data_IF_312983043862
#
_entry.id   IF_312983043862
#
_cell.length_a   1.000
_cell.length_b   1.000
_cell.length_c   1.000
_cell.angle_alpha   90.00
_cell.angle_beta   90.00
_cell.angle_gamma   90.00
#
_symmetry.space_group_name_H-M   'P 1'
#
loop_
_entity.id
_entity.type
_entity.pdbx_description
1 polymer ?
#
# COMPACT_ATOMS: atom_id res chain seq x y z
N UNK A 1 -33.46 -27.65 17.61
CA UNK A 1 -32.69 -26.41 17.60
C UNK A 1 -31.09 -27.06 18.15
N UNK A 2 -30.56 -27.56 17.45
CA UNK A 2 -28.62 -28.00 17.35
C UNK A 2 -27.52 -27.29 16.98
N UNK A 3 -27.78 -26.22 16.11
CA UNK A 3 -26.82 -25.81 15.28
C UNK A 3 -25.98 -24.76 15.28
N UNK A 4 -25.75 -24.59 16.99
CA UNK A 4 -24.72 -23.29 17.82
C UNK A 4 -23.78 -23.97 17.95
N UNK A 5 -23.63 -24.95 18.76
CA UNK A 5 -22.65 -25.91 19.29
C UNK A 5 -21.48 -26.11 18.28
N UNK A 6 -22.02 -26.61 17.21
CA UNK A 6 -20.68 -27.15 15.56
C UNK A 6 -20.06 -26.46 15.32
N UNK A 7 -20.75 -24.86 14.90
CA UNK A 7 -20.11 -23.82 14.45
C UNK A 7 -18.99 -23.41 14.93
N UNK A 8 -19.40 -22.78 16.56
CA UNK A 8 -18.10 -22.39 17.45
C UNK A 8 -17.41 -23.38 17.76
N UNK A 9 -17.61 -24.59 17.74
CA UNK A 9 -16.49 -25.59 17.82
C UNK A 9 -15.59 -25.77 16.35
N UNK A 10 -16.30 -25.54 15.41
CA UNK A 10 -15.24 -25.45 13.95
C UNK A 10 -14.67 -24.34 14.16
N UNK A 11 -15.14 -23.09 14.49
CA UNK A 11 -14.44 -22.08 14.87
C UNK A 11 -12.92 -21.70 15.24
N UNK A 12 -13.78 -22.30 16.75
CA UNK A 12 -12.81 -22.28 17.64
C UNK A 12 -11.29 -23.31 17.52
N UNK A 13 -11.54 -24.56 16.20
CA UNK A 13 -10.30 -25.07 15.67
C UNK A 13 -9.71 -24.72 15.04
N UNK A 14 -10.35 -23.64 14.22
CA UNK A 14 -10.10 -23.06 12.71
C UNK A 14 -8.85 -22.24 13.61
N UNK A 15 -9.47 -21.52 14.48
CA UNK A 15 -8.49 -20.32 15.48
C UNK A 15 -7.75 -21.16 16.07
N UNK A 16 -7.39 -22.23 16.51
CA UNK A 16 -6.53 -22.74 17.25
C UNK A 16 -5.29 -23.34 16.47
N UNK A 17 -5.43 -23.78 15.04
CA UNK A 17 -5.00 -24.23 14.37
C UNK A 17 -3.72 -22.98 13.59
N UNK A 18 -4.62 -21.90 13.27
CA UNK A 18 -4.23 -20.84 13.47
C UNK A 18 -3.00 -20.01 13.85
N UNK A 19 -3.62 -20.15 15.32
CA UNK A 19 -2.77 -19.28 16.28
C UNK A 19 -1.65 -20.07 16.37
N UNK A 20 -1.41 -21.46 16.56
CA UNK A 20 -0.54 -22.58 16.78
C UNK A 20 0.73 -22.65 15.65
N UNK A 21 0.15 -21.83 14.53
CA UNK A 21 1.07 -21.28 13.45
C UNK A 21 2.28 -19.89 13.87
N UNK A 22 3.38 -20.24 13.68
CA UNK A 22 4.14 -19.00 13.98
C UNK A 22 4.00 -17.71 12.59
N UNK A 23 3.57 -18.43 11.21
CA UNK A 23 3.60 -17.41 10.35
C UNK A 23 2.41 -16.96 10.04
N UNK A 24 1.08 -17.68 10.38
CA UNK A 24 -0.35 -17.04 10.66
C UNK A 24 -1.08 -16.25 12.05
N UNK A 25 0.08 -16.71 13.02
CA UNK A 25 -0.52 -16.09 14.73
C UNK A 25 -0.27 -14.58 14.72
N UNK A 26 0.42 -13.86 13.57
CA UNK A 26 0.92 -12.98 13.90
C UNK A 26 -0.57 -12.20 13.03
N UNK A 27 -1.62 -12.62 12.60
CA UNK A 27 -2.92 -12.43 11.31
C UNK A 27 -4.21 -12.50 12.05
N UNK A 28 -4.79 -11.35 11.84
CA UNK A 28 -5.77 -11.98 12.11
C UNK A 28 -7.27 -11.92 10.95
N UNK A 29 -6.68 -12.67 10.15
CA UNK A 29 -7.35 -13.11 9.08
C UNK A 29 -8.71 -13.69 8.92
N UNK A 30 -10.28 -13.28 7.75
CA UNK A 30 -10.81 -13.49 7.67
C UNK A 30 -11.23 -15.72 7.59
N UNK A 31 -12.13 -16.34 8.02
CA UNK A 31 -12.25 -17.66 8.03
C UNK A 31 -11.59 -18.28 6.64
N UNK A 32 -11.43 -17.87 5.71
CA UNK A 32 -10.95 -18.20 4.62
C UNK A 32 -9.48 -17.64 3.59
N UNK A 33 -8.42 -18.26 3.80
CA UNK A 33 -7.26 -17.85 2.83
C UNK A 33 -6.98 -17.95 1.86
N UNK A 34 -7.08 -16.69 0.78
CA UNK A 34 -6.94 -16.75 -0.44
C UNK A 34 -5.61 -16.72 -0.90
N UNK A 35 -4.74 -16.58 0.09
CA UNK A 35 -2.87 -16.43 -0.32
C UNK A 35 -2.07 -16.51 1.27
N UNK A 36 -1.14 -16.71 1.18
CA UNK A 36 -0.14 -16.26 2.12
C UNK A 36 1.41 -16.25 1.92
N UNK A 37 1.33 -14.79 1.49
CA UNK A 37 2.48 -14.24 0.44
C UNK A 37 3.73 -14.24 1.77
N UNK A 38 4.97 -14.72 1.59
CA UNK A 38 6.06 -15.45 2.58
C UNK A 38 6.90 -15.16 1.12
N UNK A 39 8.13 -13.57 1.38
CA UNK A 39 8.53 -12.67 0.51
C UNK A 39 10.12 -13.82 0.60
N UNK A 40 10.25 -14.29 2.00
CA UNK A 40 11.70 -15.40 1.90
C UNK A 40 11.37 -16.43 0.26
N UNK A 41 10.35 -16.54 -0.40
CA UNK A 41 10.05 -17.97 -1.15
C UNK A 41 10.28 -17.30 -3.23
N UNK A 42 9.80 -15.76 -2.32
CA UNK A 42 9.50 -15.31 -3.87
C UNK A 42 8.39 -14.21 -3.80
N UNK A 43 8.03 -13.75 -5.04
CA UNK A 43 7.32 -12.37 -5.41
C UNK A 43 5.26 -12.33 -5.12
N UNK A 44 5.63 -14.28 -4.85
CA UNK A 44 4.14 -14.59 -5.11
C UNK A 44 2.47 -13.86 -5.92
N UNK A 45 3.55 -13.32 -7.35
CA UNK A 45 2.31 -13.36 -8.58
C UNK A 45 2.24 -11.50 -8.30
N UNK A 46 3.00 -10.70 -7.17
CA UNK A 46 3.13 -9.44 -7.33
C UNK A 46 4.20 -8.72 -8.29
N UNK A 47 3.82 -7.71 -9.19
CA UNK A 47 4.75 -7.48 -10.36
C UNK A 47 4.23 -6.00 -10.14
N UNK A 48 5.34 -5.15 -11.16
CA UNK A 48 4.64 -3.84 -11.37
C UNK A 48 3.66 -3.54 -11.78
N UNK A 49 2.68 -2.24 -11.22
CA UNK A 49 1.69 -1.75 -11.81
C UNK A 49 1.88 -1.36 -13.11
N UNK A 50 1.62 -1.81 -14.57
CA UNK A 50 1.84 -1.35 -15.92
C UNK A 50 1.07 -2.22 -16.27
N UNK A 51 1.69 -2.00 -18.17
CA UNK A 51 1.24 -2.91 -19.32
C UNK A 51 0.18 -2.36 -20.19
N UNK A 52 -0.01 -1.11 -20.08
CA UNK A 52 -1.43 -0.50 -20.67
C UNK A 52 -0.88 0.33 -22.00
N UNK A 53 -0.16 -0.16 -22.45
CA UNK A 53 0.73 0.09 -23.98
C UNK A 53 -0.18 -0.44 -24.89
N UNK A 54 -0.55 0.39 -26.35
CA UNK A 54 -0.87 0.31 -27.38
C UNK A 54 -0.83 -1.21 -28.06
N UNK A 55 -1.60 -2.01 -28.86
CA UNK A 55 -1.66 -3.40 -29.65
C UNK A 55 -0.25 -3.70 -29.92
N UNK A 56 0.47 -2.70 -30.77
CA UNK A 56 2.17 -2.87 -30.67
C UNK A 56 3.40 -3.29 -29.93
N UNK A 57 2.56 -3.19 -28.83
CA UNK A 57 3.87 -3.42 -27.62
C UNK A 57 4.48 -2.40 -27.21
N UNK A 58 4.04 -1.04 -27.77
CA UNK A 58 4.86 0.44 -27.67
C UNK A 58 4.78 1.14 -26.19
N UNK A 59 6.07 0.87 -25.68
CA UNK A 59 5.98 1.28 -24.12
C UNK A 59 5.61 2.77 -23.80
N UNK A 60 6.07 3.49 -25.07
CA UNK A 60 5.86 4.64 -25.25
C UNK A 60 4.60 5.37 -25.33
N UNK A 61 3.40 4.58 -25.39
CA UNK A 61 2.27 4.63 -25.92
C UNK A 61 1.36 4.96 -24.31
N UNK A 62 2.17 4.28 -23.16
CA UNK A 62 1.80 4.46 -21.80
C UNK A 62 1.46 5.77 -21.23
N UNK A 63 0.76 5.67 -20.08
CA UNK A 63 0.63 7.19 -19.68
C UNK A 63 1.99 7.51 -18.90
N UNK A 64 2.08 8.86 -18.85
CA UNK A 64 3.94 9.40 -18.87
C UNK A 64 3.75 9.06 -17.51
N UNK A 65 2.60 9.98 -16.12
CA UNK A 65 2.60 9.47 -15.10
C UNK A 65 3.03 8.15 -13.94
N UNK A 66 2.89 7.14 -15.06
CA UNK A 66 2.56 5.78 -14.42
C UNK A 66 3.77 4.76 -15.25
N UNK A 67 4.41 5.18 -16.48
CA UNK A 67 5.65 4.22 -17.14
C UNK A 67 6.60 4.14 -17.06
N UNK A 68 7.44 4.53 -16.09
CA UNK A 68 8.36 4.62 -15.23
C UNK A 68 8.25 4.25 -13.57
N UNK A 69 6.62 3.46 -13.53
CA UNK A 69 7.02 2.20 -12.02
C UNK A 69 7.81 1.66 -12.10
N UNK A 70 8.45 1.56 -10.27
CA UNK A 70 9.82 0.88 -10.30
C UNK A 70 8.76 -0.51 -9.98
N UNK A 71 9.53 -1.79 -10.32
CA UNK A 71 8.82 -3.22 -10.27
C UNK A 71 9.33 -3.61 -8.76
N UNK A 72 8.70 -4.47 -8.28
CA UNK A 72 8.65 -4.68 -6.56
C UNK A 72 10.22 -5.71 -6.82
N UNK A 73 10.67 -6.00 -5.72
CA UNK A 73 12.22 -6.35 -5.71
C UNK A 73 12.24 -7.24 -4.12
N UNK A 74 12.69 -7.80 -3.97
CA UNK A 74 13.00 -8.94 -2.61
C UNK A 74 14.38 -8.27 -2.23
N UNK A 75 14.29 -8.14 -1.26
CA UNK A 75 15.09 -7.24 -0.51
C UNK A 75 15.49 -7.94 0.80
N UNK A 76 16.75 -8.05 1.02
CA UNK A 76 17.23 -7.87 2.54
C UNK A 76 17.28 -6.69 3.47
N UNK A 77 17.24 -5.82 2.82
CA UNK A 77 17.01 -4.21 3.56
C UNK A 77 18.74 -4.23 3.76
N UNK A 78 19.57 -3.86 2.64
CA UNK A 78 20.70 -3.35 2.80
C UNK A 78 21.00 -1.99 3.53
N UNK A 79 22.01 -1.67 3.94
CA UNK A 79 22.50 -0.42 4.42
C UNK A 79 23.89 -0.64 4.46
N UNK A 80 24.48 1.05 4.42
CA UNK A 80 25.88 1.11 3.95
C UNK A 80 26.87 0.64 5.15
N UNK A 81 26.34 1.23 6.78
CA UNK A 81 27.33 0.50 7.64
C UNK A 81 26.88 -0.01 8.46
N UNK A 82 25.54 -0.50 8.44
CA UNK A 82 24.93 -2.06 9.72
C UNK A 82 25.07 -2.80 8.90
N UNK A 83 25.24 -3.46 7.90
CA UNK A 83 24.92 -4.66 6.66
C UNK A 83 23.22 -4.76 6.17
N UNK A 84 22.81 -5.79 6.60
CA UNK A 84 21.09 -6.07 6.22
C UNK A 84 20.66 -6.29 7.38
N UNK A 85 19.38 -5.89 7.59
CA UNK A 85 18.04 -6.27 8.55
C UNK A 85 17.38 -7.56 8.02
N UNK A 86 17.48 -7.98 6.79
CA UNK A 86 16.56 -9.00 6.69
C UNK A 86 14.65 -8.52 6.95
N UNK A 87 13.98 -9.44 6.55
CA UNK A 87 12.42 -9.01 6.70
C UNK A 87 12.05 -9.15 8.22
N UNK A 88 10.91 -9.53 8.78
CA UNK A 88 10.61 -9.39 10.34
C UNK A 88 10.64 -10.72 10.47
N UNK A 89 10.25 -11.68 9.64
CA UNK A 89 9.93 -13.35 9.59
C UNK A 89 11.12 -13.96 8.79
N UNK A 90 11.98 -13.42 7.96
CA UNK A 90 13.32 -14.00 7.65
C UNK A 90 14.46 -13.04 6.78
N UNK A 91 15.25 -13.76 5.81
CA UNK A 91 15.94 -12.55 5.12
C UNK A 91 15.33 -11.98 4.04
N UNK A 92 13.90 -11.86 3.52
CA UNK A 92 13.84 -11.45 2.37
C UNK A 92 12.38 -10.52 2.65
N UNK A 93 12.25 -9.44 2.06
CA UNK A 93 10.78 -8.67 2.50
C UNK A 93 10.99 -8.15 0.28
N UNK A 94 9.34 -7.82 0.29
CA UNK A 94 9.03 -7.03 -0.67
C UNK A 94 9.21 -5.84 -0.86
N UNK A 95 10.10 -5.63 -1.69
CA UNK A 95 10.63 -3.49 -1.67
C UNK A 95 10.14 -2.60 -2.83
N UNK A 96 9.29 -1.75 -2.13
CA UNK A 96 8.93 -1.18 -3.39
C UNK A 96 10.05 0.05 -3.23
N UNK A 97 10.51 0.57 -4.68
CA UNK A 97 11.54 1.88 -4.24
C UNK A 97 11.68 2.76 -5.58
N UNK A 98 11.17 4.30 -4.75
CA UNK A 98 10.77 5.75 -5.86
C UNK A 98 12.10 5.84 -6.39
N UNK A 99 12.14 6.67 -7.40
CA UNK A 99 13.31 7.14 -8.00
C UNK A 99 13.56 8.34 -6.71
N UNK A 100 14.77 8.95 -7.06
CA UNK A 100 15.33 10.54 -6.06
C UNK A 100 14.89 11.29 -7.54
N UNK A 101 13.16 11.31 -7.53
CA UNK A 101 12.47 12.67 -7.92
C UNK A 101 11.09 12.38 -7.38
N UNK A 102 11.10 13.97 -7.16
CA UNK A 102 9.88 14.86 -6.20
C UNK A 102 8.70 14.13 -6.70
N UNK A 103 7.79 13.74 -6.39
CA UNK A 103 6.38 12.84 -6.90
C UNK A 103 6.83 11.30 -7.47
N UNK A 104 7.60 10.82 -7.54
CA UNK A 104 7.83 9.56 -7.85
C UNK A 104 7.27 8.42 -7.22
N UNK A 105 6.52 7.36 -8.18
CA UNK A 105 5.65 6.79 -7.30
C UNK A 105 6.02 5.39 -7.63
N UNK A 106 6.20 4.26 -6.91
CA UNK A 106 6.53 2.96 -7.21
C UNK A 106 5.30 1.69 -6.47
N UNK A 107 4.77 0.80 -7.38
CA UNK A 107 3.83 0.49 -7.58
C UNK A 107 3.47 -1.18 -7.38
N UNK A 108 3.35 -1.93 -6.97
CA UNK A 108 3.35 -3.51 -6.75
C UNK A 108 1.66 -3.73 -6.67
N UNK A 109 1.06 -4.90 -7.90
CA UNK A 109 -0.15 -4.95 -7.96
C UNK A 109 -0.20 -6.57 -7.96
N UNK A 110 -1.29 -7.34 -7.35
CA UNK A 110 -1.23 -8.85 -7.42
C UNK A 110 -2.97 -8.55 -7.88
N UNK A 111 -2.72 -9.67 -8.77
CA UNK A 111 -4.23 -9.69 -9.32
C UNK A 111 -4.80 -11.34 -9.12
N UNK A 112 -5.82 -10.75 -8.90
CA UNK A 112 -6.87 -12.51 -8.52
C UNK A 112 -8.08 -12.17 -9.16
N UNK A 113 -9.05 -13.52 -9.22
CA UNK A 113 -10.06 -13.46 -9.15
C UNK A 113 -11.17 -13.48 -8.34
N UNK A 114 -12.49 -12.50 -8.12
CA UNK A 114 -13.31 -13.47 -6.93
C UNK A 114 -14.18 -14.48 -7.34
N UNK A 115 -14.15 -15.37 -6.57
CA UNK A 115 -15.31 -16.40 -6.28
C UNK A 115 -16.30 -16.31 -5.48
N UNK A 116 -16.35 -15.24 -4.89
CA UNK A 116 -17.87 -15.00 -4.38
C UNK A 116 -17.88 -13.45 -3.94
N UNK A 117 -18.37 -13.44 -3.07
CA UNK A 117 -19.18 -11.96 -2.15
C UNK A 117 -18.95 -11.85 -0.74
N UNK A 118 -18.66 -10.56 -0.05
CA UNK A 118 -19.08 -10.71 0.96
C UNK A 118 -17.76 -9.88 1.45
N UNK A 119 -17.34 -9.87 3.13
CA UNK A 119 -15.94 -9.33 3.59
C UNK A 119 -14.62 -9.89 3.32
N UNK A 120 -14.00 -9.22 2.17
CA UNK A 120 -12.44 -9.27 1.80
C UNK A 120 -11.58 -8.74 2.79
N UNK A 121 -10.34 -9.10 3.28
CA UNK A 121 -9.16 -8.73 4.28
C UNK A 121 -8.10 -8.76 3.34
N UNK A 122 -7.11 -7.65 3.36
CA UNK A 122 -6.03 -7.62 3.13
C UNK A 122 -4.75 -7.50 4.70
N UNK A 123 -3.78 -7.81 4.87
CA UNK A 123 -3.32 -7.31 6.24
C UNK A 123 -1.40 -7.46 5.83
N UNK A 124 -0.47 -7.02 6.02
CA UNK A 124 0.80 -6.91 6.11
C UNK A 124 1.20 -6.49 6.82
N UNK A 125 2.94 -7.03 7.26
CA UNK A 125 3.58 -6.80 7.96
C UNK A 125 3.99 -5.35 6.71
N UNK A 126 4.55 -4.20 7.49
CA UNK A 126 5.07 -3.29 6.83
C UNK A 126 6.65 -2.45 7.49
N UNK A 127 7.32 -2.11 6.82
CA UNK A 127 8.20 -0.84 6.82
C UNK A 127 8.59 0.12 6.59
N UNK A 128 8.81 1.06 6.49
CA UNK A 128 8.64 2.01 5.37
C UNK A 128 10.65 3.25 5.72
N UNK A 129 10.99 3.36 4.87
CA UNK A 129 12.44 4.86 5.15
C UNK A 129 12.39 5.50 4.15
N UNK A 130 13.87 6.34 4.36
CA UNK A 130 14.10 7.13 2.88
C UNK A 130 15.56 6.48 2.96
N UNK A 131 16.11 6.45 1.37
CA UNK A 131 17.71 6.35 1.19
C UNK A 131 18.59 7.20 2.68
N UNK A 132 19.29 6.69 2.89
CA UNK A 132 20.45 7.06 3.63
C UNK A 132 21.18 7.85 2.79
N UNK A 133 21.05 9.80 2.91
CA UNK A 133 22.27 10.47 1.93
C UNK A 133 23.06 10.71 2.51
N UNK A 134 23.97 10.55 2.03
CA UNK A 134 25.69 10.79 2.79
C UNK A 134 26.35 11.97 2.37
N UNK A 135 25.46 12.61 1.57
CA UNK A 135 26.24 13.94 0.28
C UNK A 135 25.45 15.55 1.15
N UNK A 136 26.00 16.68 0.59
CA UNK A 136 25.51 17.78 1.35
C UNK A 136 26.43 18.33 2.29
N UNK A 137 26.31 19.56 2.63
CA UNK A 137 26.57 20.77 3.87
C UNK A 137 26.13 19.50 5.01
N UNK A 138 26.79 20.57 6.00
CA UNK A 138 26.24 19.79 7.52
C UNK A 138 24.82 20.00 7.78
N UNK A 139 24.48 21.30 7.36
CA UNK A 139 23.03 21.74 7.27
C UNK A 139 21.90 21.13 6.40
N UNK A 140 22.12 21.18 5.39
CA UNK A 140 21.65 19.90 4.42
C UNK A 140 21.38 18.67 5.08
N UNK A 141 22.48 17.89 5.74
CA UNK A 141 22.65 16.98 6.11
C UNK A 141 21.51 16.09 7.70
N UNK A 142 21.61 17.62 7.73
CA UNK A 142 21.14 17.91 9.40
C UNK A 142 19.71 18.51 9.92
N UNK A 143 18.82 19.06 8.43
CA UNK A 143 17.79 19.79 8.25
C UNK A 143 16.55 19.57 7.10
N UNK A 144 15.61 18.95 7.21
CA UNK A 144 14.91 19.23 6.42
C UNK A 144 13.28 19.15 7.10
N UNK A 145 12.95 19.74 6.14
CA UNK A 145 11.38 20.46 6.48
C UNK A 145 11.15 20.80 7.94
N UNK A 146 10.14 19.75 8.57
CA UNK A 146 9.95 20.51 10.01
C UNK A 146 11.16 19.70 11.09
N UNK A 147 12.07 19.15 10.63
CA UNK A 147 13.06 18.32 11.75
C UNK A 147 14.22 18.57 11.31
N UNK A 148 15.06 18.54 12.41
CA UNK A 148 16.59 19.53 12.48
C UNK A 148 16.92 18.14 13.51
N UNK A 149 18.11 17.67 12.98
CA UNK A 149 18.52 16.70 14.21
C UNK A 149 18.96 16.92 15.39
N UNK A 150 18.64 16.48 15.97
CA UNK A 150 19.07 16.55 18.02
C UNK A 150 19.14 15.07 18.17
N UNK A 151 19.49 13.66 17.51
CA UNK A 151 20.36 12.67 18.19
C UNK A 151 19.10 12.12 18.41
N UNK A 152 18.01 12.66 18.90
CA UNK A 152 16.22 11.86 18.79
C UNK A 152 15.51 11.83 17.93
N UNK A 153 16.00 12.59 16.94
CA UNK A 153 15.06 12.69 15.63
C UNK A 153 16.08 13.18 14.49
N UNK A 154 15.71 12.28 13.47
CA UNK A 154 16.27 12.81 11.80
C UNK A 154 15.39 13.48 11.06
N UNK A 155 15.88 14.05 10.47
CA UNK A 155 15.29 14.62 8.81
C UNK A 155 14.78 13.92 7.82
N UNK A 156 15.26 12.68 7.85
CA UNK A 156 15.01 11.19 7.19
C UNK A 156 13.35 11.30 7.43
N UNK A 157 12.72 11.45 8.76
CA UNK A 157 11.53 11.32 8.84
C UNK A 157 10.32 12.17 8.07
N UNK A 158 10.75 13.32 7.56
CA UNK A 158 10.20 14.12 7.13
C UNK A 158 10.59 13.91 5.69
N UNK A 159 11.65 13.17 5.17
CA UNK A 159 12.33 13.38 4.10
C UNK A 159 10.83 11.99 3.44
N UNK A 160 10.37 11.34 3.91
CA UNK A 160 9.23 10.21 3.23
C UNK A 160 8.27 10.72 3.39
N UNK A 161 7.60 10.49 1.97
CA UNK A 161 6.13 11.10 1.32
C UNK A 161 5.17 10.13 2.00
N UNK A 162 4.89 9.32 1.28
CA UNK A 162 3.57 8.64 1.80
C UNK A 162 3.56 6.83 1.32
N UNK A 163 3.16 6.33 1.64
CA UNK A 163 2.25 4.86 0.72
C UNK A 163 1.13 4.37 1.02
N UNK A 164 0.37 4.00 0.57
CA UNK A 164 -0.67 3.67 -0.14
C UNK A 164 -1.05 1.80 -0.16
N UNK A 165 -2.38 1.65 0.76
CA UNK A 165 -2.79 -0.10 0.29
C UNK A 165 -4.09 0.32 -0.09
N UNK A 166 -4.02 -0.40 -1.64
CA UNK A 166 -5.93 -0.40 -2.05
C UNK A 166 -6.04 -1.72 -2.79
N UNK A 167 -7.25 -1.65 -3.19
CA UNK A 167 -7.62 -2.80 -4.14
C UNK A 167 -8.21 -2.13 -5.61
N UNK A 168 -8.45 -3.03 -6.99
CA UNK A 168 -8.94 -2.48 -7.86
C UNK A 168 -10.09 -3.49 -8.22
N UNK A 169 -11.07 -3.76 -8.05
CA UNK A 169 -12.33 -4.30 -7.59
C UNK A 169 -13.49 -3.92 -9.01
N UNK A 170 -14.07 -5.13 -9.66
CA UNK A 170 -15.15 -5.15 -10.51
C UNK A 170 -15.90 -6.66 -10.24
N UNK A 171 -17.31 -5.45 -10.50
CA UNK A 171 -18.58 -6.48 -9.86
C UNK A 171 -19.74 -5.70 -10.11
N UNK A 172 -20.63 -6.82 -11.17
CA UNK A 172 -21.57 -6.51 -11.70
C UNK A 172 -21.43 -5.23 -13.01
N UNK A 173 -20.13 -5.34 -13.83
CA UNK A 173 -19.62 -4.15 -14.66
C UNK A 173 -19.86 -3.04 -13.90
N UNK A 174 -19.37 -3.18 -12.31
CA UNK A 174 -19.33 -1.60 -11.94
C UNK A 174 -17.42 -1.94 -11.46
N UNK A 175 -17.15 -0.88 -11.89
CA UNK A 175 -15.45 -0.82 -10.82
C UNK A 175 -15.10 0.30 -10.23
N UNK A 176 -14.41 -0.02 -9.08
CA UNK A 176 -14.48 0.84 -7.90
C UNK A 176 -12.95 0.64 -6.99
N UNK A 177 -12.44 1.43 -6.54
CA UNK A 177 -10.98 1.00 -5.67
C UNK A 177 -11.56 1.74 -4.13
N UNK A 178 -10.78 1.09 -3.08
CA UNK A 178 -11.02 0.89 -1.90
C UNK A 178 -9.34 1.87 -1.61
N UNK A 179 -9.24 2.48 -1.17
CA UNK A 179 -8.12 2.98 -1.21
C UNK A 179 -7.45 3.91 0.23
N UNK A 180 -6.84 3.51 1.02
CA UNK A 180 -6.00 4.23 2.56
C UNK A 180 -4.31 4.44 2.06
N UNK A 181 -4.23 5.53 1.90
CA UNK A 181 -3.22 6.18 1.68
C UNK A 181 -2.35 6.83 3.29
N UNK A 182 -1.24 6.30 3.68
CA UNK A 182 -0.61 7.17 5.04
C UNK A 182 -0.13 8.32 4.31
N UNK A 183 -0.28 9.24 4.75
CA UNK A 183 0.12 10.31 4.05
C UNK A 183 1.54 11.07 5.25
N UNK A 184 2.80 10.83 5.49
CA UNK A 184 3.35 10.96 6.18
C UNK A 184 4.37 12.45 6.19
N UNK A 185 4.33 12.97 4.88
CA UNK A 185 4.95 14.32 4.58
C UNK A 185 3.83 15.27 3.59
N UNK A 186 3.75 16.41 3.65
CA UNK A 186 2.98 17.20 2.71
C UNK A 186 4.26 17.05 1.51
N UNK A 187 3.83 18.02 0.53
CA UNK A 187 4.85 18.60 -0.59
C UNK A 187 6.30 19.64 0.40
N UNK A 188 5.68 20.29 1.18
CA UNK A 188 6.92 21.32 1.73
C UNK A 188 7.96 20.66 2.61
N UNK A 189 7.18 18.87 3.24
CA UNK A 189 8.11 18.58 4.33
C UNK A 189 7.56 18.89 5.44
N UNK A 190 5.95 18.79 5.83
CA UNK A 190 5.83 19.20 7.11
C UNK A 190 4.82 17.83 7.54
N UNK A 191 5.50 17.24 8.56
CA UNK A 191 4.85 15.95 9.11
C UNK A 191 3.10 16.58 9.38
N UNK A 192 2.86 15.24 8.38
CA UNK A 192 1.12 15.06 8.43
C UNK A 192 0.88 13.43 8.98
N UNK A 193 1.38 12.29 8.74
CA UNK A 193 1.28 11.44 9.58
C UNK A 193 -0.29 11.38 9.64
N UNK A 194 -1.07 11.04 8.77
CA UNK A 194 -2.66 10.88 8.64
C UNK A 194 -2.97 10.43 7.53
N UNK A 195 -4.32 8.95 7.83
CA UNK A 195 -4.77 8.29 7.30
C UNK A 195 -5.58 9.22 5.58
N UNK A 196 -5.54 9.13 4.34
CA UNK A 196 -6.15 9.81 3.41
C UNK A 196 -6.82 9.02 2.35
N UNK A 197 -7.79 9.17 1.72
CA UNK A 197 -8.20 8.89 0.77
C UNK A 197 -8.83 9.95 -0.36
N UNK A 198 -9.06 9.49 -1.71
CA UNK A 198 -9.35 9.94 -2.81
C UNK A 198 -11.12 9.92 -2.78
N UNK A 199 -11.44 10.92 -3.61
CA UNK A 199 -12.79 11.18 -3.38
C UNK A 199 -13.83 10.95 -4.72
N UNK A 200 -12.37 10.60 -5.93
CA UNK A 200 -12.54 10.56 -6.92
C UNK A 200 -11.65 8.98 -7.75
N UNK A 201 -12.44 8.61 -8.77
CA UNK A 201 -11.89 6.94 -9.14
C UNK A 201 -10.56 7.78 -9.49
N UNK A 202 -9.52 6.67 -9.61
CA UNK A 202 -8.38 6.46 -10.20
C UNK A 202 -8.13 6.94 -12.04
N UNK A 203 -7.89 8.04 -12.79
CA UNK A 203 -7.63 8.00 -14.07
C UNK A 203 -7.14 7.06 -14.67
N UNK A 204 -7.95 6.65 -15.61
CA UNK A 204 -7.80 5.03 -16.66
C UNK A 204 -6.66 5.42 -17.80
N UNK A 205 -6.25 4.52 -18.62
CA UNK A 205 -5.18 4.35 -19.60
C UNK A 205 -6.38 5.08 -20.75
N UNK A 206 -7.57 4.25 -20.68
CA UNK A 206 -8.76 4.55 -21.63
C UNK A 206 -8.80 6.14 -21.78
N UNK A 207 -8.89 6.77 -20.72
CA UNK A 207 -9.23 7.77 -20.97
C UNK A 207 -8.58 8.95 -20.82
N UNK A 208 -6.62 8.31 -21.34
CA UNK A 208 -6.03 9.72 -21.86
C UNK A 208 -5.87 9.04 -23.24
N UNK A 209 -6.63 7.62 -24.09
CA UNK A 209 -6.74 7.42 -25.13
C UNK A 209 -7.61 8.53 -25.80
N UNK A 210 -8.74 8.80 -24.96
CA UNK A 210 -9.73 9.46 -25.83
C UNK A 210 -9.99 10.68 -25.59
N UNK A 211 -8.35 11.45 -25.02
CA UNK A 211 -8.07 12.84 -25.07
C UNK A 211 -8.75 13.33 -23.50
N UNK A 212 -9.18 12.81 -22.93
CA UNK A 212 -9.93 13.34 -21.42
C UNK A 212 -8.82 14.10 -20.59
N UNK A 213 -7.71 13.32 -20.60
CA UNK A 213 -6.65 13.69 -19.51
C UNK A 213 -5.39 13.11 -20.15
N UNK A 214 -3.89 14.10 -20.02
CA UNK A 214 -2.48 13.74 -20.30
C UNK A 214 -1.31 14.62 -19.50
N UNK A 215 -1.65 13.49 -17.74
CA UNK A 215 -0.70 13.95 -16.67
C UNK A 215 0.58 14.19 -17.03
N UNK A 216 0.87 15.05 -16.23
CA UNK A 216 2.95 14.85 -16.60
C UNK A 216 3.41 14.14 -16.03
N UNK A 217 5.01 13.20 -16.14
CA UNK A 217 5.45 13.06 -15.19
C UNK A 217 5.76 13.14 -13.60
N UNK A 218 5.75 12.07 -13.05
CA UNK A 218 5.49 11.89 -11.63
C UNK A 218 4.13 12.49 -10.88
N UNK A 219 3.16 13.30 -12.27
CA UNK A 219 1.93 12.86 -11.33
C UNK A 219 0.99 11.97 -10.72
N UNK A 220 0.14 12.39 -9.28
CA UNK A 220 -0.10 11.42 -8.49
C UNK A 220 -1.25 10.07 -9.19
N UNK A 221 -1.04 8.78 -9.17
CA UNK A 221 -1.69 8.47 -10.88
C UNK A 221 -2.89 7.86 -9.63
N UNK A 222 -3.34 7.67 -8.71
CA UNK A 222 -4.06 7.70 -7.65
C UNK A 222 -5.43 8.61 -7.87
N UNK A 223 -4.43 9.70 -7.46
CA UNK A 223 -6.08 11.13 -7.79
C UNK A 223 -5.35 12.05 -8.38
N UNK A 224 -4.85 12.75 -9.01
CA UNK A 224 -3.63 13.71 -10.12
C UNK A 224 -4.18 15.28 -9.34
N UNK A 225 -5.07 15.46 -9.03
CA UNK A 225 -5.71 16.84 -8.27
C UNK A 225 -5.53 16.87 -6.82
N UNK A 226 -4.51 17.37 -6.12
CA UNK A 226 -4.26 17.59 -4.69
C UNK A 226 -5.84 17.59 -3.80
N UNK A 227 -6.69 18.08 -4.24
CA UNK A 227 -7.79 18.63 -3.68
C UNK A 227 -9.09 17.57 -4.00
N UNK A 228 -8.77 16.71 -4.72
CA UNK A 228 -8.93 15.39 -4.61
C UNK A 228 -9.01 14.56 -3.29
N UNK A 229 -8.09 14.90 -2.11
CA UNK A 229 -7.77 13.79 -1.31
C UNK A 229 -8.08 14.58 -0.02
N UNK A 230 -8.99 13.85 0.81
CA UNK A 230 -9.81 14.04 2.35
C UNK A 230 -8.70 13.01 3.35
N UNK A 231 -8.57 13.75 4.33
CA UNK A 231 -8.33 12.89 5.38
C UNK A 231 -9.19 12.25 6.34
N UNK A 232 -8.88 11.03 6.90
CA UNK A 232 -10.04 10.12 7.57
C UNK A 232 -9.92 11.07 8.85
N UNK A 233 -11.12 11.47 9.15
CA UNK A 233 -11.73 12.49 10.85
C UNK A 233 -10.94 11.31 11.60
N UNK A 234 -9.40 11.61 12.09
CA UNK A 234 -8.50 10.96 13.25
C UNK A 234 -7.43 12.27 13.54
N UNK A 235 -6.78 11.69 15.19
CA UNK A 235 -5.61 12.34 15.03
C UNK A 235 -4.40 11.97 14.23
N UNK A 236 -3.33 12.61 14.59
CA UNK A 236 -2.27 12.00 13.82
C UNK A 236 -1.87 10.88 14.19
N UNK A 237 -1.94 9.39 13.32
CA UNK A 237 -1.19 8.27 13.30
C UNK A 237 0.16 8.07 14.48
N UNK A 238 0.23 7.84 15.55
CA UNK A 238 1.60 7.32 16.38
C UNK A 238 2.59 5.89 15.58
N UNK A 239 3.37 6.56 15.33
CA UNK A 239 4.13 5.70 14.40
C UNK A 239 5.47 5.10 15.17
N UNK A 240 6.17 4.54 15.47
CA UNK A 240 7.56 3.98 15.36
C UNK A 240 8.26 4.33 14.27
N UNK A 241 8.28 5.82 13.63
CA UNK A 241 9.22 5.70 13.07
C UNK A 241 10.75 5.26 13.18
N UNK A 242 11.41 5.00 12.59
CA UNK A 242 12.97 4.72 12.35
C UNK A 242 13.67 6.06 13.15
N UNK A 243 14.49 6.02 13.62
CA UNK A 243 15.66 7.08 14.82
C UNK A 243 16.14 7.58 13.67
N UNK A 244 17.40 6.56 12.74
CA UNK A 244 18.14 6.63 11.23
C UNK A 244 17.76 6.48 10.79
N UNK A 245 17.79 6.88 9.09
CA UNK A 245 17.47 6.20 7.69
C UNK A 245 18.37 4.56 7.56
N UNK A 246 19.20 4.32 8.47
CA UNK A 246 19.50 3.09 8.72
C UNK A 246 19.24 1.83 9.81
N UNK A 247 18.07 2.18 10.25
CA UNK A 247 17.22 1.24 11.03
C UNK A 247 16.05 1.38 10.23
N UNK A 248 15.29 -0.53 10.74
CA UNK A 248 13.79 -0.73 10.47
C UNK A 248 12.40 -0.95 11.75
N UNK A 249 11.77 -0.82 11.59
CA UNK A 249 10.44 -0.27 12.89
C UNK A 249 9.50 -1.18 11.93
N UNK A 250 8.57 -2.41 11.85
CA UNK A 250 7.94 -3.01 11.38
C UNK A 250 6.48 -2.95 11.96
N UNK A 251 5.58 -2.57 11.44
CA UNK A 251 4.01 -1.99 11.41
C UNK A 251 3.16 -3.13 10.93
N UNK A 252 1.99 -2.91 11.89
CA UNK A 252 0.85 -3.93 10.91
C UNK A 252 0.24 -3.59 10.49
N UNK A 253 -0.65 -3.98 9.41
CA UNK A 253 -1.33 -3.22 9.00
C UNK A 253 -2.81 -4.35 8.43
N UNK A 254 -3.79 -4.03 8.63
CA UNK A 254 -5.22 -4.79 8.17
C UNK A 254 -6.16 -4.02 7.86
N UNK A 255 -6.60 -3.89 6.38
CA UNK A 255 -7.40 -3.50 5.51
C UNK A 255 -8.89 -4.32 5.37
N UNK A 256 -9.81 -4.01 6.03
CA UNK A 256 -11.15 -4.93 5.70
C UNK A 256 -12.15 -3.76 5.09
N UNK A 257 -12.95 -4.68 4.10
CA UNK A 257 -13.94 -4.08 2.60
C UNK A 257 -15.08 -5.04 2.60
N UNK A 258 -15.71 -4.36 2.28
CA UNK A 258 -17.11 -5.20 1.94
C UNK A 258 -17.69 -5.31 0.25
N UNK A 259 -17.52 -6.29 -0.17
CA UNK A 259 -17.72 -6.88 -1.81
C UNK A 259 -18.79 -6.43 -2.09
N UNK A 260 -19.67 -6.93 -1.09
CA UNK A 260 -21.22 -6.82 -1.87
C UNK A 260 -22.15 -5.15 -1.80
N UNK A 261 -21.21 -4.49 -0.71
CA UNK A 261 -21.41 -3.37 -0.94
C UNK A 261 -20.99 -2.45 -1.46
N UNK A 262 -19.48 -2.63 -1.76
CA UNK A 262 -18.33 -1.89 -2.64
C UNK A 262 -18.19 -0.77 -1.33
N UNK A 263 -17.85 -1.44 -0.05
CA UNK A 263 -17.77 0.14 1.13
C UNK A 263 -16.45 -0.92 1.32
N UNK A 264 -15.78 0.60 2.05
CA UNK A 264 -14.60 0.37 3.20
C UNK A 264 -15.38 -0.10 4.47
N UNK A 265 -15.00 -1.14 5.03
CA UNK A 265 -15.04 -1.56 6.59
C UNK A 265 -13.76 -0.72 7.44
N UNK A 266 -12.58 -1.15 7.74
CA UNK A 266 -12.21 -1.07 8.83
C UNK A 266 -10.54 -0.94 8.15
N UNK A 267 -9.97 -0.40 8.98
CA UNK A 267 -8.64 -0.46 8.92
C UNK A 267 -7.79 0.11 10.39
N UNK A 268 -7.39 -1.18 10.40
CA UNK A 268 -5.67 -1.22 11.54
C UNK A 268 -4.92 -0.68 11.23
N UNK A 269 -3.78 0.02 11.70
CA UNK A 269 -2.75 0.10 12.12
C UNK A 269 -1.83 -0.20 13.31
N UNK A 270 -1.42 -0.79 13.38
CA UNK A 270 -0.70 -1.18 14.91
C UNK A 270 -1.77 -1.75 15.85
N UNK A 271 -1.89 -0.82 16.70
CA UNK A 271 -3.13 -0.76 17.86
C UNK A 271 -4.31 0.19 17.60
N UNK A 272 -4.24 0.95 16.75
CA UNK A 272 -5.36 1.83 16.33
C UNK A 272 -6.37 0.68 15.13
N UNK A 273 -7.59 1.20 15.33
CA UNK A 273 -8.41 0.86 14.63
C UNK A 273 -9.45 2.12 14.09
N UNK A 274 -9.88 1.89 13.04
CA UNK A 274 -10.39 3.07 12.47
C UNK A 274 -11.67 2.76 11.32
N UNK A 275 -12.64 3.03 11.99
CA UNK A 275 -14.09 3.18 11.29
C UNK A 275 -14.38 3.98 9.74
N UNK A 276 -14.35 3.06 8.99
CA UNK A 276 -14.43 3.47 7.52
C UNK A 276 -15.39 3.39 6.72
N UNK A 277 -16.63 2.85 7.47
CA UNK A 277 -17.72 2.75 6.75
C UNK A 277 -18.50 4.01 5.90
N UNK A 278 -17.93 5.82 6.81
CA UNK A 278 -18.70 7.06 6.20
C UNK A 278 -17.50 6.84 5.36
N UNK A 279 -16.64 6.50 4.82
CA UNK A 279 -15.51 7.07 3.93
C UNK A 279 -15.77 6.71 2.56
N UNK A 280 -16.19 7.38 1.41
CA UNK A 280 -16.69 7.44 0.40
C UNK A 280 -16.24 6.39 -0.73
N UNK A 281 -17.04 5.07 -1.30
CA UNK A 281 -15.36 4.45 -2.33
C UNK A 281 -16.42 4.58 -3.80
N UNK A 282 -15.96 5.71 -4.58
CA UNK A 282 -16.46 6.48 -5.87
C UNK A 282 -16.29 5.80 -7.03
N UNK A 283 -17.24 4.71 -7.40
CA UNK A 283 -16.96 3.90 -8.85
C UNK A 283 -16.83 4.75 -9.79
N UNK A 284 -16.49 3.74 -10.98
CA UNK A 284 -16.27 4.40 -11.92
C UNK A 284 -17.77 4.41 -12.57
N UNK A 285 -18.10 5.69 -13.65
CA UNK A 285 -18.91 5.91 -14.42
C UNK A 285 -19.24 4.77 -15.47
N UNK A 286 -18.17 4.34 -16.45
CA UNK A 286 -18.41 3.56 -17.25
C UNK A 286 -17.98 1.77 -17.23
N UNK A 287 -18.92 1.28 -17.57
CA UNK A 287 -19.04 -0.26 -17.11
C UNK A 287 -17.35 -0.96 -18.26
N UNK A 288 -17.09 -2.02 -17.25
CA UNK A 288 -16.19 -2.51 -17.74
C UNK A 288 -16.17 -3.79 -17.42
N UNK A 289 -16.97 -4.28 -18.78
CA UNK A 289 -17.37 -5.91 -19.11
C UNK A 289 -15.93 -6.70 -19.01
N UNK A 290 -14.72 -6.36 -19.67
CA UNK A 290 -13.79 -7.30 -19.90
C UNK A 290 -13.17 -7.54 -18.36
N UNK A 291 -13.65 -6.84 -17.48
CA UNK A 291 -12.49 -6.80 -15.98
C UNK A 291 -14.21 -8.00 -14.82
N UNK A 292 -15.14 -8.23 -15.14
CA UNK A 292 -15.80 -8.92 -14.34
C UNK A 292 -15.57 -9.94 -13.19
N UNK A 293 -15.83 -9.93 -12.22
CA UNK A 293 -15.10 -10.64 -10.80
C UNK A 293 -13.38 -9.98 -10.72
N UNK A 294 -13.05 -9.00 -11.11
CA UNK A 294 -11.66 -8.59 -10.91
C UNK A 294 -11.08 -8.46 -9.24
N UNK A 295 -10.02 -8.60 -8.88
CA UNK A 295 -9.58 -9.22 -7.50
C UNK A 295 -8.40 -8.53 -7.48
N UNK A 296 -7.77 -7.40 -7.61
CA UNK A 296 -6.35 -6.72 -7.80
C UNK A 296 -6.44 -5.92 -6.37
N UNK A 297 -4.99 -5.89 -5.61
CA UNK A 297 -4.33 -5.63 -4.60
C UNK A 297 -3.05 -5.16 -5.01
N UNK A 298 -3.19 -3.35 -4.64
CA UNK A 298 -2.00 -2.94 -4.68
C UNK A 298 -1.67 -2.15 -3.41
N UNK A 299 -0.18 -2.03 -3.92
CA UNK A 299 1.23 -1.30 -2.65
C UNK A 299 1.36 -0.31 -3.22
N UNK A 300 1.58 0.66 -2.89
CA UNK A 300 2.56 2.22 -3.84
C UNK A 300 3.32 2.78 -2.80
N UNK A 301 4.65 3.24 -2.72
CA UNK A 301 5.15 4.04 -2.41
C UNK A 301 5.69 5.18 -2.72
N UNK A 302 5.56 6.70 -2.47
CA UNK A 302 5.70 7.79 -3.20
C UNK A 302 6.39 8.71 -2.33
N UNK A 303 7.26 9.52 -3.06
CA UNK A 303 8.66 9.97 -2.39
C UNK A 303 8.15 11.63 -2.70
N UNK A 304 7.87 12.57 -1.67
CA UNK A 304 7.45 14.17 -1.46
C UNK A 304 8.63 14.54 -1.85
N UNK A 305 10.25 14.55 -1.78
CA UNK A 305 11.71 14.72 -1.31
C UNK A 305 12.12 14.44 -2.39
N UNK A 306 13.56 15.02 -2.58
CA UNK A 306 14.30 14.75 -3.87
C UNK A 306 15.06 13.13 -3.31
N UNK A 307 14.28 12.80 -2.47
CA UNK A 307 15.39 11.15 -1.99
C UNK A 307 14.53 10.18 -2.07
N UNK A 308 14.97 8.68 -2.66
CA UNK A 308 14.14 7.84 -2.73
C UNK A 308 13.55 7.33 -1.80
N UNK A 309 12.61 7.02 -1.85
CA UNK A 309 11.56 6.04 -0.49
C UNK A 309 11.35 4.74 -0.08
N UNK A 310 11.64 3.81 0.11
CA UNK A 310 11.51 2.38 0.37
C UNK A 310 10.19 1.90 1.41
N UNK A 311 9.20 1.29 0.67
CA UNK A 311 8.35 0.31 1.42
C UNK A 311 8.64 -1.07 1.18
N UNK A 312 9.00 -1.50 2.35
CA UNK A 312 9.41 -3.24 2.63
C UNK A 312 7.61 -3.58 3.29
N UNK A 313 7.99 -5.02 2.75
CA UNK A 313 6.22 -5.90 2.88
C UNK A 313 7.21 -7.28 3.30
N UNK A 314 7.16 -7.33 4.75
CA UNK A 314 7.52 -9.00 5.53
C UNK A 314 6.98 -10.12 4.90
N UNK A 315 5.48 -9.93 4.62
CA UNK A 315 4.36 -10.76 4.15
C UNK A 315 3.00 -10.09 4.23
N UNK A 316 2.09 -10.88 3.15
CA UNK A 316 0.99 -9.78 3.17
C UNK A 316 -0.19 -11.55 2.60
N UNK A 317 -1.23 -11.32 3.84
CA UNK A 317 -2.56 -12.36 4.03
C UNK A 317 -3.49 -11.72 3.17
N UNK A 318 -4.03 -12.14 2.27
CA UNK A 318 -5.36 -12.00 1.86
C UNK A 318 -5.97 -13.49 1.83
N UNK A 319 -7.62 -12.79 2.94
CA UNK A 319 -8.88 -13.76 3.26
C UNK A 319 -9.80 -13.49 3.13
N UNK A 320 -11.13 -13.66 2.90
CA UNK A 320 -12.51 -13.75 2.45
C UNK A 320 -13.15 -14.55 4.04
N UNK A 321 -14.51 -14.44 3.78
CA UNK A 321 -15.41 -15.03 4.48
C UNK A 321 -16.60 -15.98 3.32
N UNK A 322 -16.26 -15.96 2.51
CA UNK A 322 -16.92 -16.62 1.24
C UNK A 322 -16.17 -18.05 0.53
#
# INVERSE_FOLDING_TARGET
>A
MPGTDTTHLADGLRDAIRSSDVVLSKYNALPRLLSVDNFNNGLHGWVELGGNYNGRGDLESMDRHFRDFRPPQLSNASFFDVGTHGGMSGTYSMKLATRAHRGHTATAIRRLTMSGRGLLQIEAHLAWKTEANLSGTEEEANTYGDITWDANSHPSEAQFGAFTVATDLCTDGVRYHNVMRFVNTDWDGHLVQRWAYPVVPEPTPHERHVGRHDYEYAADFTAPNPDDWRFVDTERVETCYNEVPTKINWHYLRFLIDTETRTNVELQFNNQTIDLRDVPVPPYAEKYESLENLLNFYFSVRTLSGVRNFLFLDSVVISADW
#
